data_IF_567858775257
#
_entry.id   IF_567858775257
#
_cell.length_a   1.000
_cell.length_b   1.000
_cell.length_c   1.000
_cell.angle_alpha   90.00
_cell.angle_beta   90.00
_cell.angle_gamma   90.00
#
_symmetry.space_group_name_H-M   'P 1'
#
loop_
_entity.id
_entity.type
_entity.pdbx_description
1 polymer ?
#
# COMPACT_ATOMS: atom_id res chain seq x y z
N UNK A 1 18.86 -27.82 4.51
CA UNK A 1 18.37 -27.68 5.74
C UNK A 1 16.94 -28.57 5.55
N UNK A 2 16.91 -29.83 6.55
CA UNK A 2 16.03 -30.86 6.54
C UNK A 2 14.61 -30.65 6.84
N UNK A 3 13.95 -31.45 6.20
CA UNK A 3 12.39 -31.14 6.67
C UNK A 3 11.88 -31.89 7.98
N UNK A 4 11.56 -31.26 8.91
CA UNK A 4 11.20 -32.23 9.55
C UNK A 4 9.78 -32.24 9.75
N UNK A 5 8.98 -33.52 9.37
CA UNK A 5 7.71 -33.95 9.19
C UNK A 5 7.49 -34.47 10.40
N UNK A 6 6.48 -33.66 10.88
CA UNK A 6 5.61 -33.93 12.42
C UNK A 6 4.48 -34.58 11.56
N UNK A 7 4.87 -36.11 12.23
CA UNK A 7 3.33 -36.95 12.30
C UNK A 7 2.31 -36.66 12.97
N UNK A 8 1.70 -35.88 12.50
CA UNK A 8 0.36 -35.75 12.63
C UNK A 8 -0.37 -37.37 13.04
N UNK A 9 -1.06 -37.49 14.45
CA UNK A 9 -1.86 -38.89 14.31
C UNK A 9 -3.30 -38.94 14.11
N UNK A 10 -3.55 -38.18 12.97
CA UNK A 10 -5.01 -37.71 12.50
C UNK A 10 -4.79 -37.77 11.23
N UNK A 11 -5.48 -38.15 10.12
CA UNK A 11 -5.10 -38.51 8.72
C UNK A 11 -6.68 -37.35 7.89
N UNK A 12 -7.14 -36.67 8.75
CA UNK A 12 -7.82 -35.30 8.45
C UNK A 12 -7.26 -34.31 8.70
N UNK A 13 -6.25 -34.23 9.80
CA UNK A 13 -5.75 -32.98 10.31
C UNK A 13 -4.58 -32.72 9.15
N UNK A 14 -4.77 -32.18 8.15
CA UNK A 14 -3.89 -30.77 7.49
C UNK A 14 -3.18 -29.62 8.62
N UNK A 15 -2.07 -29.57 9.05
CA UNK A 15 -1.33 -29.16 10.02
C UNK A 15 -0.49 -27.88 8.48
N UNK A 16 -0.60 -26.61 8.16
CA UNK A 16 0.20 -25.92 7.70
C UNK A 16 1.02 -25.48 8.66
N UNK A 17 2.07 -26.47 8.48
CA UNK A 17 3.60 -25.58 9.24
C UNK A 17 4.42 -23.94 8.68
N UNK A 18 4.21 -22.59 9.04
CA UNK A 18 4.34 -21.41 8.96
C UNK A 18 5.12 -21.16 9.89
N UNK A 19 6.46 -20.76 9.58
CA UNK A 19 7.40 -20.22 10.27
C UNK A 19 7.25 -19.35 11.46
N UNK A 20 7.87 -19.41 12.44
CA UNK A 20 7.76 -18.26 13.79
C UNK A 20 7.19 -17.26 13.33
N UNK A 21 6.50 -16.48 13.85
CA UNK A 21 5.55 -14.78 14.10
C UNK A 21 6.62 -14.14 14.64
N UNK A 22 7.26 -13.24 14.42
CA UNK A 22 7.84 -12.01 14.68
C UNK A 22 7.32 -10.88 14.85
N UNK A 23 7.30 -9.95 15.80
CA UNK A 23 6.63 -8.34 15.70
C UNK A 23 7.88 -7.64 16.14
N UNK A 24 7.76 -6.79 15.29
CA UNK A 24 9.12 -5.69 15.07
C UNK A 24 8.26 -4.49 15.60
N UNK A 25 8.69 -3.64 16.46
CA UNK A 25 8.88 -2.32 16.71
C UNK A 25 9.03 -1.61 16.15
N UNK A 26 8.84 -0.31 15.90
CA UNK A 26 9.72 0.83 15.01
C UNK A 26 8.78 2.18 15.56
N UNK A 27 9.52 2.95 16.19
CA UNK A 27 9.09 4.84 16.10
C UNK A 27 9.54 5.33 15.66
N UNK A 28 8.52 6.09 14.82
CA UNK A 28 8.07 7.43 14.13
C UNK A 28 8.49 8.46 14.61
N UNK A 29 8.50 8.78 16.00
CA UNK A 29 8.05 10.31 16.35
C UNK A 29 9.59 10.85 16.52
N UNK A 30 9.44 12.10 16.18
CA UNK A 30 10.81 12.84 16.13
C UNK A 30 10.91 14.20 17.37
N UNK A 31 11.78 13.81 18.13
CA UNK A 31 11.87 14.36 19.64
C UNK A 31 11.40 15.61 19.69
N UNK A 32 10.88 16.74 20.23
CA UNK A 32 10.46 17.94 20.00
C UNK A 32 11.62 18.77 20.26
N UNK A 33 12.97 18.30 21.29
CA UNK A 33 14.15 18.70 21.31
C UNK A 33 14.70 18.80 19.47
N UNK A 34 14.38 18.61 19.03
CA UNK A 34 15.18 18.64 17.44
C UNK A 34 13.84 19.59 16.28
N UNK A 35 12.74 19.91 17.10
CA UNK A 35 11.92 20.92 16.16
C UNK A 35 12.87 22.37 16.83
N UNK A 36 13.77 22.67 16.18
CA UNK A 36 14.28 24.20 16.46
C UNK A 36 12.96 25.46 16.24
N UNK A 37 11.88 24.96 15.50
CA UNK A 37 11.04 26.17 15.72
C UNK A 37 9.67 25.13 15.76
N UNK A 38 8.99 25.87 17.55
CA UNK A 38 8.19 25.06 17.67
C UNK A 38 6.70 25.45 17.10
N UNK A 39 6.83 26.22 15.83
CA UNK A 39 5.38 26.68 15.34
C UNK A 39 5.11 25.62 14.19
N UNK A 40 6.38 25.02 13.74
CA UNK A 40 5.88 24.24 12.73
C UNK A 40 4.88 22.98 13.25
N UNK A 41 3.87 23.28 12.91
CA UNK A 41 2.29 22.44 12.78
C UNK A 41 2.78 21.05 12.55
N UNK A 42 2.55 20.13 13.31
CA UNK A 42 2.49 18.45 13.09
C UNK A 42 1.62 18.57 11.66
N UNK A 43 2.25 18.14 10.40
CA UNK A 43 1.65 17.86 9.16
C UNK A 43 0.75 16.33 9.15
N UNK A 44 -0.75 16.72 9.25
CA UNK A 44 -1.88 15.53 9.07
C UNK A 44 -1.02 14.37 7.83
N UNK A 45 -0.77 13.67 8.56
CA UNK A 45 0.04 11.96 8.32
C UNK A 45 -1.50 11.77 7.52
N UNK A 46 -1.63 12.10 6.33
CA UNK A 46 -2.67 11.36 5.21
C UNK A 46 -1.94 9.80 4.72
N UNK A 47 -2.92 9.03 4.78
CA UNK A 47 -2.74 7.58 3.94
C UNK A 47 -1.35 7.32 3.02
N UNK A 48 -0.74 8.28 2.54
CA UNK A 48 0.30 8.13 1.57
C UNK A 48 1.63 8.29 2.93
N UNK A 49 1.59 8.73 4.10
CA UNK A 49 2.81 8.40 4.90
C UNK A 49 2.32 7.77 6.13
N UNK A 50 1.15 7.04 5.37
CA UNK A 50 1.11 5.35 6.57
C UNK A 50 2.16 4.39 5.80
N UNK A 51 2.96 3.63 6.80
CA UNK A 51 3.52 3.37 6.28
C UNK A 51 3.07 1.50 5.92
N UNK A 52 2.60 1.79 5.22
CA UNK A 52 1.60 1.03 4.35
C UNK A 52 2.13 -0.45 3.12
N UNK A 53 3.70 0.03 3.03
CA UNK A 53 4.58 -0.63 2.35
C UNK A 53 6.05 -0.74 3.27
N UNK A 54 6.55 -1.46 3.45
CA UNK A 54 7.67 -2.28 3.74
C UNK A 54 8.40 -1.42 3.22
N UNK A 55 9.76 -0.61 3.88
CA UNK A 55 10.82 -0.21 2.99
C UNK A 55 12.49 -1.40 3.36
N UNK A 56 11.73 -1.94 3.98
CA UNK A 56 12.87 -2.98 4.32
C UNK A 56 13.51 -4.08 3.37
N UNK A 57 13.92 -3.98 2.74
CA UNK A 57 14.09 -4.99 1.58
C UNK A 57 14.46 -6.77 2.20
N UNK A 58 14.77 -7.08 3.56
CA UNK A 58 14.75 -8.24 3.93
C UNK A 58 14.31 -8.23 5.57
N UNK A 59 12.68 -7.96 4.72
CA UNK A 59 11.30 -8.30 5.58
C UNK A 59 11.17 -9.94 5.67
N UNK A 60 10.75 -10.20 6.91
CA UNK A 60 11.03 -12.09 7.09
C UNK A 60 9.24 -12.03 6.75
N UNK A 61 8.99 -13.23 6.55
CA UNK A 61 7.52 -14.11 6.36
C UNK A 61 7.43 -14.03 7.64
N UNK A 62 5.99 -13.90 7.85
CA UNK A 62 4.86 -13.88 8.77
C UNK A 62 5.53 -13.15 10.19
N UNK A 63 6.30 -11.72 9.33
CA UNK A 63 6.57 -10.88 10.46
C UNK A 63 5.83 -9.48 10.51
N UNK A 64 5.23 -9.69 12.21
CA UNK A 64 4.18 -8.75 12.19
C UNK A 64 4.99 -6.97 12.77
N UNK A 65 4.92 -5.91 12.21
CA UNK A 65 5.44 -4.74 12.44
C UNK A 65 4.27 -3.63 12.97
N UNK A 66 4.81 -2.87 13.55
CA UNK A 66 4.24 -1.61 14.82
C UNK A 66 4.75 -0.42 14.76
N UNK A 67 4.03 0.40 13.53
CA UNK A 67 4.94 1.44 13.78
C UNK A 67 4.69 2.98 15.12
N UNK A 68 4.95 3.02 15.87
CA UNK A 68 4.61 3.69 16.63
C UNK A 68 4.60 5.35 16.72
N UNK A 69 3.85 6.09 16.82
CA UNK A 69 3.71 7.65 16.58
C UNK A 69 4.32 8.66 17.33
N UNK A 70 4.01 8.25 18.63
CA UNK A 70 4.35 9.31 19.76
C UNK A 70 4.79 8.47 21.10
N UNK A 71 5.47 9.04 21.82
CA UNK A 71 5.92 8.27 23.28
C UNK A 71 5.20 7.26 24.45
N UNK A 72 3.98 7.91 24.51
CA UNK A 72 3.00 6.58 25.19
C UNK A 72 2.33 5.76 24.15
N UNK A 73 2.91 6.06 23.13
CA UNK A 73 2.28 4.52 22.07
C UNK A 73 1.06 4.57 21.74
N UNK A 74 0.41 5.57 22.27
CA UNK A 74 -1.07 5.33 22.33
C UNK A 74 -1.81 5.52 20.50
N UNK A 75 -0.66 6.17 19.77
CA UNK A 75 -1.23 6.52 18.34
C UNK A 75 -0.44 5.37 17.49
N UNK A 76 -0.80 4.77 16.92
CA UNK A 76 -0.12 3.68 16.01
C UNK A 76 -0.93 2.85 14.79
N UNK A 77 0.08 2.09 13.66
CA UNK A 77 -0.12 1.28 12.92
C UNK A 77 0.66 0.01 12.70
N UNK A 78 -0.21 -0.89 12.91
CA UNK A 78 -0.05 -2.37 12.95
C UNK A 78 -0.10 -2.64 11.67
N UNK A 79 0.47 -3.35 10.96
CA UNK A 79 0.24 -4.35 9.38
C UNK A 79 1.12 -5.91 9.87
N UNK A 80 0.41 -6.75 9.20
CA UNK A 80 -0.06 -7.92 9.68
C UNK A 80 0.07 -8.58 8.26
N UNK A 81 1.00 -9.61 7.72
CA UNK A 81 0.81 -9.63 6.36
C UNK A 81 -0.55 -11.31 7.31
N UNK A 82 -0.78 -11.94 5.94
CA UNK A 82 -1.01 -13.21 6.23
C UNK A 82 -0.40 -14.54 6.26
N UNK A 83 -0.65 -15.63 7.23
CA UNK A 83 -0.16 -16.66 7.58
C UNK A 83 1.11 -17.08 5.92
N UNK A 84 2.70 -16.99 6.67
CA UNK A 84 3.17 -17.59 5.20
C UNK A 84 4.05 -16.72 4.04
N UNK A 85 3.31 -15.18 4.58
CA UNK A 85 3.51 -14.17 3.70
C UNK A 85 3.94 -13.10 4.13
N UNK A 86 4.96 -12.25 3.21
CA UNK A 86 5.44 -10.82 3.75
C UNK A 86 4.82 -9.87 3.77
N UNK A 87 4.91 -8.92 4.60
CA UNK A 87 4.32 -7.41 4.53
C UNK A 87 4.48 -7.11 3.46
N UNK A 88 3.52 -5.98 2.85
CA UNK A 88 3.68 -5.44 1.31
C UNK A 88 5.07 -4.79 1.59
N UNK A 89 5.89 -4.24 0.47
CA UNK A 89 6.61 -3.48 -0.03
C UNK A 89 6.70 -2.99 -1.35
N UNK A 90 8.10 -2.96 -2.22
CA UNK A 90 8.15 -2.41 -3.32
C UNK A 90 7.81 -2.43 -4.28
N UNK A 91 6.84 -3.92 -4.77
CA UNK A 91 6.51 -4.41 -5.61
C UNK A 91 4.88 -4.42 -5.48
N UNK A 92 4.47 -4.38 -4.41
CA UNK A 92 2.93 -3.94 -4.08
C UNK A 92 2.64 -2.22 -3.84
N UNK A 93 3.63 -1.55 -3.71
CA UNK A 93 3.42 -0.43 -3.37
C UNK A 93 3.35 0.13 -4.90
N UNK A 94 4.21 -0.32 -6.22
CA UNK A 94 4.63 -0.16 -7.56
C UNK A 94 2.84 -0.40 -8.21
N UNK A 95 2.39 -1.54 -7.96
CA UNK A 95 0.77 -2.12 -8.16
C UNK A 95 0.05 -1.12 -7.56
N UNK A 96 0.00 -0.91 -6.36
CA UNK A 96 -0.90 -0.03 -5.85
C UNK A 96 -0.83 1.31 -6.49
N UNK A 97 0.31 2.11 -7.18
CA UNK A 97 0.10 3.60 -7.26
C UNK A 97 -0.19 3.16 -8.51
N UNK A 98 -0.15 2.20 -9.64
CA UNK A 98 -1.17 1.43 -11.36
C UNK A 98 -2.20 1.07 -10.83
N UNK A 99 -2.84 1.01 -9.64
CA UNK A 99 -4.43 0.90 -9.36
C UNK A 99 -5.07 2.30 -9.23
N UNK A 100 -4.42 3.05 -8.63
CA UNK A 100 -4.76 4.42 -7.98
C UNK A 100 -5.20 5.12 -9.57
N UNK A 101 -3.98 5.27 -10.52
CA UNK A 101 -4.05 5.74 -11.73
C UNK A 101 -5.45 4.97 -12.69
N UNK A 102 -5.53 3.48 -12.91
CA UNK A 102 -6.87 2.86 -13.10
C UNK A 102 -8.05 3.60 -12.76
N UNK A 103 -7.84 3.46 -11.49
CA UNK A 103 -9.20 3.64 -10.77
C UNK A 103 -9.97 5.47 -10.95
N UNK A 104 -8.79 6.23 -10.98
CA UNK A 104 -8.90 7.43 -11.65
C UNK A 104 -9.25 7.63 -12.83
N UNK A 105 -8.53 6.52 -14.14
CA UNK A 105 -9.34 6.13 -15.76
C UNK A 105 -10.76 6.22 -15.59
N UNK A 106 -11.03 5.00 -14.83
CA UNK A 106 -12.88 4.54 -14.61
C UNK A 106 -13.36 5.60 -13.65
N UNK A 107 -12.87 6.74 -13.06
CA UNK A 107 -14.06 7.64 -12.48
C UNK A 107 -14.00 7.44 -11.33
N UNK A 108 -13.20 6.85 -10.78
CA UNK A 108 -12.90 6.59 -8.71
C UNK A 108 -13.74 5.53 -8.39
N UNK A 109 -14.21 4.39 -9.21
CA UNK A 109 -14.84 3.47 -8.69
C UNK A 109 -14.69 2.95 -7.37
N UNK A 110 -15.46 2.67 -6.31
CA UNK A 110 -15.07 1.69 -5.38
C UNK A 110 -14.57 0.51 -5.65
N UNK A 111 -15.61 0.11 -6.55
CA UNK A 111 -15.42 -1.36 -7.41
C UNK A 111 -15.06 -1.39 -8.64
N UNK A 112 -13.47 -2.24 -8.85
CA UNK A 112 -13.63 -2.11 -10.86
C UNK A 112 -13.06 -3.28 -10.92
N UNK A 113 -12.81 -3.89 -12.18
CA UNK A 113 -12.40 -5.03 -12.53
C UNK A 113 -11.12 -4.72 -13.12
N UNK A 114 -10.18 -5.24 -13.39
CA UNK A 114 -8.61 -5.10 -14.02
C UNK A 114 -8.20 -6.21 -14.42
N UNK A 115 -7.19 -6.12 -15.32
CA UNK A 115 -6.22 -7.37 -15.92
C UNK A 115 -4.86 -7.41 -15.33
N UNK A 116 -4.34 -8.66 -15.26
CA UNK A 116 -2.64 -8.15 -15.17
C UNK A 116 -2.11 -7.74 -15.97
N UNK A 117 -2.78 -7.81 -17.82
CA UNK A 117 -1.86 -6.75 -18.62
C UNK A 117 -1.93 -5.64 -18.46
N UNK A 118 -3.41 -4.58 -18.17
CA UNK A 118 -3.65 -3.12 -17.63
C UNK A 118 -2.32 -3.05 -16.48
N UNK A 119 -2.23 -3.79 -15.70
CA UNK A 119 -1.01 -3.44 -14.75
C UNK A 119 0.17 -3.14 -14.92
N UNK A 120 0.58 -4.72 -15.93
CA UNK A 120 2.06 -5.17 -16.44
C UNK A 120 2.31 -3.04 -17.62
N UNK A 121 1.61 -3.06 -18.20
CA UNK A 121 1.13 -2.01 -19.53
C UNK A 121 1.57 -0.76 -18.81
N UNK A 122 0.88 -0.31 -16.90
CA UNK A 122 1.18 0.94 -16.22
C UNK A 122 2.02 0.69 -15.71
N UNK A 123 3.02 -0.64 -15.11
CA UNK A 123 4.28 -0.24 -14.60
C UNK A 123 5.49 -0.45 -15.37
N UNK A 124 5.23 -0.76 -16.90
CA UNK A 124 6.46 -1.01 -17.73
C UNK A 124 6.79 -2.59 -17.03
N UNK A 125 6.25 -3.51 -16.60
CA UNK A 125 6.91 -4.80 -15.85
C UNK A 125 7.84 -5.11 -17.26
N UNK A 126 9.35 -5.49 -17.22
CA UNK A 126 9.96 -5.86 -18.65
C UNK A 126 9.97 -7.51 -18.17
N UNK A 127 9.28 -7.81 -17.46
CA UNK A 127 9.36 -9.68 -16.77
C UNK A 127 8.12 -10.08 -17.50
N UNK A 128 8.35 -11.89 -18.02
CA UNK A 128 7.58 -12.52 -18.67
C UNK A 128 6.28 -13.07 -17.75
N UNK A 129 6.77 -13.11 -16.74
CA UNK A 129 6.43 -13.80 -15.60
C UNK A 129 5.11 -12.57 -14.81
N UNK A 130 5.09 -11.97 -15.44
CA UNK A 130 4.01 -10.62 -15.34
C UNK A 130 2.63 -11.34 -14.27
N UNK A 131 2.24 -12.13 -14.48
CA UNK A 131 1.09 -12.43 -14.37
C UNK A 131 1.10 -13.02 -13.22
N UNK A 132 1.95 -13.84 -12.46
CA UNK A 132 2.37 -14.71 -11.21
C UNK A 132 3.33 -13.69 -9.89
N UNK A 133 3.34 -12.49 -10.75
CA UNK A 133 4.08 -11.42 -10.02
C UNK A 133 2.61 -10.70 -9.36
N UNK A 134 1.89 -10.10 -10.43
CA UNK A 134 0.61 -9.49 -9.91
C UNK A 134 -0.34 -9.97 -9.25
N UNK A 135 -0.60 -11.26 -9.53
CA UNK A 135 -1.64 -12.58 -8.64
C UNK A 135 -1.13 -12.19 -7.20
N UNK A 136 0.04 -12.57 -6.77
CA UNK A 136 0.61 -12.15 -5.84
C UNK A 136 0.46 -11.00 -4.68
N UNK A 137 1.27 -9.90 -5.54
CA UNK A 137 1.30 -8.91 -4.88
C UNK A 137 -0.51 -8.47 -4.83
N UNK A 138 -1.24 -8.39 -5.50
CA UNK A 138 -2.74 -7.98 -5.24
C UNK A 138 -3.51 -9.42 -4.23
N UNK A 139 -3.37 -10.35 -4.04
CA UNK A 139 -3.62 -11.35 -2.86
C UNK A 139 -2.53 -10.83 -1.74
N UNK A 140 -1.68 -10.39 -1.65
CA UNK A 140 -0.89 -9.89 -0.26
C UNK A 140 -1.30 -8.41 0.13
N UNK A 141 -1.73 -7.81 -0.73
CA UNK A 141 -2.45 -6.60 -0.53
C UNK A 141 -3.93 -6.89 0.26
N UNK A 142 -4.36 -7.18 -0.53
CA UNK A 142 -5.95 -8.05 0.10
C UNK A 142 -5.49 -8.37 1.04
N UNK A 143 -4.79 -9.39 1.11
CA UNK A 143 -5.22 -10.43 3.11
C UNK A 143 -4.48 -9.92 4.10
N UNK A 144 -3.51 -9.04 3.46
CA UNK A 144 -2.38 -7.71 4.70
C UNK A 144 -3.63 -7.21 5.60
N UNK A 145 -3.63 -6.93 6.95
CA UNK A 145 -4.97 -6.54 7.79
C UNK A 145 -3.77 -5.41 8.31
N UNK A 146 -4.72 -4.06 8.26
CA UNK A 146 -3.78 -2.77 8.81
C UNK A 146 -4.73 -2.52 10.19
N UNK A 147 -4.40 -2.29 11.45
CA UNK A 147 -4.91 -1.95 12.34
C UNK A 147 -4.33 -0.46 12.33
N UNK A 148 -5.27 0.29 12.82
CA UNK A 148 -5.24 1.99 13.00
C UNK A 148 -5.80 2.44 14.32
N UNK A 149 -4.68 3.12 15.02
CA UNK A 149 -5.51 3.55 16.59
C UNK A 149 -5.09 5.10 15.98
N UNK A 150 -5.97 5.84 16.68
CA UNK A 150 -5.21 7.36 16.50
C UNK A 150 -4.76 7.81 15.16
N UNK A 151 -4.76 7.24 14.19
CA UNK A 151 -3.93 7.58 12.91
C UNK A 151 -5.02 8.16 11.70
N UNK A 152 -6.14 7.14 12.05
CA UNK A 152 -7.21 7.41 10.32
C UNK A 152 -7.78 8.37 10.73
N UNK A 153 -7.67 9.24 9.15
CA UNK A 153 -8.21 10.83 9.55
C UNK A 153 -10.08 10.34 9.17
N UNK A 154 -10.53 10.80 9.50
CA UNK A 154 -12.03 10.94 9.27
C UNK A 154 -12.62 12.08 8.68
N UNK A 155 -12.87 11.79 7.55
CA UNK A 155 -13.28 12.44 6.50
C UNK A 155 -14.53 13.21 6.75
N UNK A 156 -15.14 12.81 7.44
CA UNK A 156 -16.81 12.82 7.60
C UNK A 156 -16.38 13.90 8.83
N UNK A 157 -15.43 13.46 10.18
CA UNK A 157 -15.80 13.85 11.34
C UNK A 157 -14.49 15.18 11.09
N UNK A 158 -13.97 15.39 10.37
CA UNK A 158 -12.97 16.33 9.52
C UNK A 158 -11.82 16.13 10.97
N UNK A 159 -11.24 15.25 11.80
CA UNK A 159 -10.48 14.75 12.90
C UNK A 159 -9.93 13.28 12.62
N UNK A 160 -8.68 13.22 13.10
CA UNK A 160 -8.36 11.79 13.64
C UNK A 160 -9.81 11.03 13.96
N UNK A 161 -9.84 9.87 14.02
CA UNK A 161 -10.97 9.10 14.96
C UNK A 161 -10.14 8.36 15.97
N UNK A 162 -10.39 8.71 17.18
CA UNK A 162 -9.98 8.21 18.28
C UNK A 162 -10.17 6.70 18.51
N UNK A 163 -9.83 5.92 17.72
CA UNK A 163 -10.69 4.55 17.62
C UNK A 163 -9.86 3.56 16.81
N UNK A 164 -9.81 2.20 17.60
CA UNK A 164 -8.69 1.44 16.42
C UNK A 164 -9.83 1.12 15.58
N UNK A 165 -9.10 0.66 14.47
CA UNK A 165 -9.76 0.59 13.21
C UNK A 165 -9.22 -0.62 12.34
N UNK A 166 -9.48 -1.58 12.49
CA UNK A 166 -8.78 -2.80 11.58
C UNK A 166 -9.49 -3.20 10.73
N UNK A 167 -8.99 -3.34 8.99
CA UNK A 167 -8.95 -3.15 7.49
C UNK A 167 -7.91 -3.77 6.97
N UNK A 168 -8.55 -4.40 6.15
CA UNK A 168 -7.55 -4.44 4.85
C UNK A 168 -7.71 -3.17 3.74
N UNK A 169 -6.79 -3.04 2.63
CA UNK A 169 -6.80 -2.20 1.60
C UNK A 169 -8.12 -2.18 0.71
N UNK A 170 -8.71 -3.41 0.27
CA UNK A 170 -9.26 -3.46 -1.12
C UNK A 170 -10.13 -5.37 -0.31
N UNK A 171 -11.34 -5.68 -0.77
CA UNK A 171 -11.08 -7.52 -0.79
C UNK A 171 -10.81 -7.54 -2.82
N UNK A 172 -10.48 -8.80 -2.65
CA UNK A 172 -10.01 -9.32 -4.26
C UNK A 172 -11.55 -10.44 -4.49
N UNK A 173 -11.55 -10.83 -5.63
CA UNK A 173 -12.23 -11.66 -6.30
C UNK A 173 -10.98 -12.16 -7.90
N UNK A 174 -11.05 -13.05 -7.86
CA UNK A 174 -10.09 -13.79 -9.07
C UNK A 174 -11.10 -14.62 -9.80
N UNK A 175 -11.00 -13.90 -11.38
CA UNK A 175 -12.26 -14.46 -11.98
C UNK A 175 -11.33 -15.03 -13.40
N UNK A 176 -11.95 -16.40 -13.27
CA UNK A 176 -11.86 -17.14 -14.28
C UNK A 176 -12.26 -16.93 -15.68
N UNK A 177 -11.50 -16.20 -16.64
CA UNK A 177 -12.98 -16.23 -18.04
C UNK A 177 -13.10 -17.54 -18.73
N UNK A 178 -13.09 -18.61 -18.54
CA UNK A 178 -13.19 -19.51 -19.40
C UNK A 178 -14.51 -20.44 -18.66
N UNK A 179 -14.49 -20.18 -17.30
CA UNK A 179 -16.11 -20.42 -16.60
C UNK A 179 -17.33 -19.69 -16.86
N UNK A 180 -18.72 -20.51 -17.39
CA UNK A 180 -19.62 -20.40 -17.88
C UNK A 180 -20.62 -19.40 -16.95
N UNK A 181 -20.00 -19.36 -15.72
CA UNK A 181 -20.83 -18.27 -14.91
C UNK A 181 -20.09 -17.05 -14.76
N UNK A 182 -18.97 -16.94 -15.92
CA UNK A 182 -18.31 -15.51 -15.71
C UNK A 182 -18.58 -14.94 -17.68
N UNK A 183 -19.62 -15.46 -18.37
CA UNK A 183 -20.11 -15.06 -19.35
C UNK A 183 -19.69 -13.17 -19.15
N UNK A 184 -20.70 -12.41 -18.52
CA UNK A 184 -20.99 -11.13 -18.46
C UNK A 184 -19.54 -10.71 -18.28
N UNK A 185 -18.29 -10.92 -17.97
CA UNK A 185 -17.09 -10.78 -17.90
C UNK A 185 -16.62 -10.66 -19.51
N UNK A 186 -16.82 -11.49 -20.10
CA UNK A 186 -16.06 -11.68 -21.34
C UNK A 186 -16.13 -10.11 -22.15
N UNK A 187 -17.32 -9.38 -21.66
CA UNK A 187 -17.03 -7.97 -22.56
C UNK A 187 -16.74 -7.24 -22.24
N UNK A 188 -16.27 -7.53 -21.12
CA UNK A 188 -15.49 -6.18 -20.70
C UNK A 188 -13.59 -6.38 -20.79
N UNK A 189 -13.62 -7.71 -21.30
CA UNK A 189 -11.61 -7.80 -22.31
C UNK A 189 -11.95 -7.91 -23.91
N UNK A 190 -11.45 -7.14 -24.36
CA UNK A 190 -10.98 -7.20 -25.80
C UNK A 190 -9.73 -7.75 -26.28
N UNK A 191 -8.72 -8.21 -25.28
CA UNK A 191 -7.98 -9.28 -25.80
C UNK A 191 -8.17 -10.80 -24.97
N UNK A 192 -8.81 -11.80 -26.20
CA UNK A 192 -9.11 -12.86 -25.87
C UNK A 192 -7.76 -13.81 -25.26
N UNK A 193 -6.65 -13.50 -25.05
CA UNK A 193 -5.56 -14.06 -24.58
C UNK A 193 -5.88 -14.16 -23.27
N UNK A 194 -6.88 -12.97 -22.33
CA UNK A 194 -6.52 -12.86 -21.24
C UNK A 194 -7.47 -13.95 -20.38
N UNK A 195 -7.05 -14.63 -19.46
CA UNK A 195 -7.80 -15.78 -19.18
C UNK A 195 -8.43 -15.42 -17.87
N UNK A 196 -8.01 -14.60 -16.97
CA UNK A 196 -8.10 -14.31 -15.64
C UNK A 196 -7.84 -12.89 -15.50
N UNK A 197 -9.34 -12.29 -14.78
CA UNK A 197 -9.23 -10.70 -14.29
C UNK A 197 -10.13 -10.86 -12.90
N UNK A 198 -9.20 -9.48 -12.02
CA UNK A 198 -9.67 -9.40 -10.82
C UNK A 198 -10.36 -8.21 -10.68
N UNK A 199 -11.66 -8.65 -9.74
CA UNK A 199 -12.41 -7.22 -9.39
C UNK A 199 -12.19 -6.88 -7.90
N UNK A 200 -11.51 -5.58 -7.88
CA UNK A 200 -11.34 -5.25 -6.75
C UNK A 200 -12.13 -4.31 -6.28
N UNK A 201 -12.50 -4.78 -4.88
CA UNK A 201 -13.49 -2.95 -4.08
C UNK A 201 -12.73 -2.78 -2.24
N UNK A 202 -12.62 -1.69 -3.04
CA UNK A 202 -11.54 -0.92 -1.49
C UNK A 202 -12.37 -0.60 -0.51
N UNK A 203 -11.78 -0.80 0.31
CA UNK A 203 -12.61 -0.93 2.19
C UNK A 203 -13.01 0.96 2.03
N UNK A 204 -14.10 1.18 3.14
CA UNK A 204 -14.62 2.08 3.51
C UNK A 204 -13.56 3.30 3.69
N UNK A 205 -13.09 2.46 4.64
CA UNK A 205 -11.78 3.64 5.52
C UNK A 205 -10.82 4.00 4.14
N UNK A 206 -10.52 2.88 3.70
CA UNK A 206 -9.36 3.48 2.22
C UNK A 206 -9.98 4.07 1.30
N UNK A 207 -11.23 3.69 1.10
CA UNK A 207 -12.02 4.64 -0.32
C UNK A 207 -12.09 6.02 -0.14
N UNK A 208 -12.97 6.54 1.15
CA UNK A 208 -13.04 7.64 1.40
C UNK A 208 -12.10 8.63 1.89
N UNK A 209 -10.79 8.11 1.91
CA UNK A 209 -9.31 8.52 1.74
C UNK A 209 -8.88 8.81 0.72
N UNK A 210 -8.81 8.19 0.04
CA UNK A 210 -8.47 8.31 -1.63
C UNK A 210 -9.27 9.53 -2.21
N UNK A 211 -10.59 9.35 -2.40
CA UNK A 211 -11.28 10.64 -3.06
C UNK A 211 -11.37 11.55 -2.22
N UNK A 212 -11.33 11.59 -0.83
CA UNK A 212 -11.77 13.47 -0.63
C UNK A 212 -10.81 14.50 -0.76
N UNK A 213 -9.15 14.05 -0.15
CA UNK A 213 -8.04 15.02 0.33
C UNK A 213 -7.03 14.61 -0.18
N UNK A 214 -6.27 13.03 -0.55
CA UNK A 214 -4.66 12.97 -0.56
C UNK A 214 -3.78 12.56 -1.96
N UNK A 215 -4.59 11.70 -2.71
CA UNK A 215 -3.81 10.72 -3.02
C UNK A 215 -3.95 10.89 -4.75
N UNK A 216 -4.88 11.99 -5.46
CA UNK A 216 -4.27 12.39 -6.69
C UNK A 216 -3.60 13.80 -7.15
N UNK A 217 -2.97 14.28 -6.29
CA UNK A 217 -1.66 15.03 -5.86
C UNK A 217 -0.75 14.66 -6.49
N UNK A 218 -0.25 13.60 -6.92
CA UNK A 218 1.33 13.10 -7.51
C UNK A 218 1.37 12.58 -8.86
N UNK A 219 1.82 12.85 -9.80
CA UNK A 219 2.36 12.18 -10.82
C UNK A 219 2.42 10.78 -10.42
N UNK A 220 1.85 9.95 -10.90
CA UNK A 220 1.79 8.54 -11.45
C UNK A 220 2.88 7.42 -12.14
N UNK A 221 3.31 8.02 -13.23
CA UNK A 221 3.68 8.05 -14.03
C UNK A 221 5.60 8.28 -13.29
N UNK A 222 5.76 9.35 -12.63
CA UNK A 222 6.91 9.94 -12.48
C UNK A 222 7.30 8.92 -11.06
N UNK A 223 6.18 8.75 -10.55
CA UNK A 223 6.12 7.98 -9.18
C UNK A 223 6.60 6.33 -9.97
N UNK A 224 6.23 5.81 -10.44
CA UNK A 224 6.39 4.55 -11.27
C UNK A 224 7.47 4.51 -12.08
N UNK A 225 8.05 5.49 -12.20
CA UNK A 225 9.64 5.93 -13.11
C UNK A 225 10.86 5.59 -11.75
N UNK A 226 10.76 6.39 -10.72
CA UNK A 226 11.20 6.51 -9.78
C UNK A 226 11.34 4.66 -9.15
N UNK A 227 12.51 4.30 -9.24
CA UNK A 227 13.06 2.84 -8.90
C UNK A 227 12.81 2.13 -7.09
N UNK A 228 13.32 3.32 -6.60
CA UNK A 228 13.54 2.72 -4.91
C UNK A 228 12.10 3.15 -4.00
N UNK A 229 11.97 2.43 -3.40
CA UNK A 229 10.83 2.97 -2.38
C UNK A 229 10.81 4.02 -1.77
N UNK A 230 12.46 4.17 -1.28
CA UNK A 230 12.63 5.45 -0.68
C UNK A 230 12.75 6.79 -1.14
N UNK A 231 13.09 6.45 -1.92
CA UNK A 231 13.00 7.68 -3.68
C UNK A 231 11.67 8.19 -3.20
N UNK A 232 10.90 7.03 -4.22
CA UNK A 232 9.04 7.71 -3.87
C UNK A 232 8.87 8.59 -2.25
N UNK A 233 9.09 7.71 -1.46
CA UNK A 233 8.42 8.50 -0.58
C UNK A 233 8.75 10.07 -0.28
N UNK A 234 10.71 9.97 -0.57
CA UNK A 234 10.99 11.54 -0.62
C UNK A 234 10.07 12.53 -1.66
N UNK A 235 10.03 12.33 -2.96
CA UNK A 235 9.43 12.39 -3.68
C UNK A 235 7.93 12.48 -3.46
N UNK A 236 7.20 12.21 -2.44
CA UNK A 236 5.80 12.35 -2.46
C UNK A 236 5.55 13.14 -1.20
N UNK A 237 6.86 13.71 -0.02
CA UNK A 237 6.77 14.22 0.63
C UNK A 237 7.18 15.82 0.45
N UNK A 238 7.98 15.67 -0.90
CA UNK A 238 8.37 17.28 -1.23
C UNK A 238 6.98 17.72 -2.19
N UNK A 239 6.58 17.02 -3.12
CA UNK A 239 5.22 17.55 -3.80
C UNK A 239 3.94 17.75 -2.93
N UNK A 240 3.88 17.27 -1.64
CA UNK A 240 2.93 17.02 -0.75
C UNK A 240 3.24 18.79 0.08
N UNK A 241 4.47 18.99 0.00
CA UNK A 241 4.87 20.50 0.58
C UNK A 241 4.65 21.58 0.14
N UNK A 242 5.32 21.46 -1.37
CA UNK A 242 5.15 22.30 -2.45
C UNK A 242 3.49 22.66 -2.48
N UNK A 243 2.50 21.59 -2.55
CA UNK A 243 1.23 21.51 -2.78
C UNK A 243 0.62 22.10 -1.42
N UNK A 244 0.66 22.46 -0.09
CA UNK A 244 0.41 23.23 0.50
C UNK A 244 1.11 24.60 0.70
N UNK A 245 1.55 25.12 -0.39
CA UNK A 245 2.27 26.29 -0.32
C UNK A 245 3.03 26.76 0.48
N UNK A 246 3.59 25.39 1.06
CA UNK A 246 5.11 25.85 1.92
C UNK A 246 6.23 25.94 1.40
N UNK A 247 6.37 27.15 0.42
CA UNK A 247 7.47 27.36 -0.10
C UNK A 247 8.61 26.79 0.32
N UNK A 248 9.12 25.88 -0.43
CA UNK A 248 10.40 25.72 -0.72
C UNK A 248 10.53 27.01 -2.07
N UNK A 249 10.72 28.07 -1.29
CA UNK A 249 11.85 28.96 -1.87
C UNK A 249 13.05 28.26 -1.72
N UNK A 250 13.53 27.34 -2.56
CA UNK A 250 14.50 27.30 -3.08
C UNK A 250 15.41 28.48 -2.78
N UNK A 251 16.50 28.74 -2.12
CA UNK A 251 17.72 29.28 -2.21
C UNK A 251 18.49 28.97 -3.59
N UNK A 252 18.02 28.91 -4.66
CA UNK A 252 18.43 28.36 -5.96
C UNK A 252 19.07 30.09 -6.28
N UNK A 253 18.17 31.02 -5.76
CA UNK A 253 18.80 32.61 -6.06
C UNK A 253 20.41 32.75 -4.47
N UNK A 254 20.82 31.47 -3.58
CA UNK A 254 22.31 31.12 -3.37
C UNK A 254 22.87 30.79 -4.66
N UNK A 255 22.59 29.71 -5.04
CA UNK A 255 23.27 28.31 -5.70
C UNK A 255 23.58 29.63 -7.31
N UNK A 256 22.73 30.33 -7.22
CA UNK A 256 22.97 31.35 -9.06
C UNK A 256 23.47 32.67 -8.63
N UNK A 257 24.45 32.87 -7.65
CA UNK A 257 25.36 34.37 -7.94
C UNK A 257 27.20 33.37 -7.73
N UNK A 258 27.37 33.67 -9.36
CA UNK A 258 28.77 33.80 -9.86
C UNK A 258 28.61 34.89 -9.37
N UNK A 259 29.40 36.32 -8.65
CA UNK A 259 30.58 36.66 -9.31
C UNK A 259 31.02 37.58 -7.79
#
# INVERSE_FOLDING_TARGET
>A
MSKKIVKSSVWWEETIDTPEAEIVEENIYVDEKFIKNKSLIRMDLNLIQFPIFSKNTKRKVNQTVTYFFNKNRDTYITVTPQAGDYIPGETEEKIFIALMQIMKEKGMPKKFVISALELKNKINFTTTKYNSVVEKALSRLASTTYVFKNTLYSSEHKGILGEKIETSIFNIKTITLSKKENKKYRNLVEDKRIKVIYELEFSDHFYRNIIKKGYLVYDGDILLEIESSTARTIYMLIEKIRFQKLYLKIDTLFLIKRK
#
